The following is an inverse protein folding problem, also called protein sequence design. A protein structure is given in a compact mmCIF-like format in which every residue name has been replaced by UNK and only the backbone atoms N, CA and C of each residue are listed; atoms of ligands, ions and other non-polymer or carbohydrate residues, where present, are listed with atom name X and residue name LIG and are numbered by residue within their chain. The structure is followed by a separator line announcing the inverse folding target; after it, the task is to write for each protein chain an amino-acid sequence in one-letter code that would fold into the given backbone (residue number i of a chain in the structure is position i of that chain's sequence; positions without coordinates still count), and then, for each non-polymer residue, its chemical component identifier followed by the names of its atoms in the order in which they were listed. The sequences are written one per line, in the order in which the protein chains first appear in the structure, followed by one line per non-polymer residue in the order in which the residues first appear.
data_IF_198728743438
#
_entry.id   IF_198728743438
#
_cell.length_a   1.000
_cell.length_b   1.000
_cell.length_c   1.000
_cell.angle_alpha   90.00
_cell.angle_beta   90.00
_cell.angle_gamma   90.00
#
_symmetry.space_group_name_H-M   'P 1'
#
loop_
_entity.id
_entity.type
_entity.pdbx_description
1 polymer ?
#
# COMPACT_ATOMS: atom_id res chain seq x y z
N UNK A 1 22.80 1.66 -14.13
CA UNK A 1 22.09 2.45 -14.07
C UNK A 1 20.72 1.60 -13.08
N UNK A 2 20.72 2.57 -11.89
CA UNK A 2 19.17 1.98 -11.47
C UNK A 2 18.13 2.25 -12.05
N UNK A 3 17.16 1.47 -12.28
CA UNK A 3 15.72 1.83 -12.77
C UNK A 3 14.91 1.73 -11.98
N UNK A 4 14.03 2.50 -11.84
CA UNK A 4 12.36 2.74 -11.02
C UNK A 4 11.60 2.13 -12.21
N UNK A 5 10.63 1.55 -11.15
CA UNK A 5 9.56 1.55 -11.43
C UNK A 5 8.30 1.58 -10.66
N UNK A 6 6.82 2.11 -11.17
CA UNK A 6 5.83 2.54 -10.03
C UNK A 6 4.84 1.52 -10.91
N UNK A 7 4.47 0.70 -9.73
CA UNK A 7 3.34 -0.19 -10.32
C UNK A 7 2.05 -0.34 -9.52
N UNK A 8 0.86 -0.35 -9.62
CA UNK A 8 -0.73 -0.92 -9.12
C UNK A 8 -0.31 -1.39 -7.67
N UNK A 9 -0.30 -1.09 -6.75
CA UNK A 9 -0.32 -2.34 -5.39
C UNK A 9 -1.81 -3.16 -5.42
N UNK A 10 -1.89 -4.17 -6.41
CA UNK A 10 -2.68 -4.81 -6.69
C UNK A 10 -2.41 -6.03 -5.78
N UNK A 11 -3.81 -6.99 -5.39
CA UNK A 11 -3.83 -8.40 -4.85
C UNK A 11 -2.09 -9.23 -4.72
N UNK A 12 -2.39 -9.21 -6.05
CA UNK A 12 -1.33 -10.26 -6.65
C UNK A 12 0.51 -9.36 -6.10
N UNK A 13 0.47 -8.45 -6.00
CA UNK A 13 1.37 -8.19 -5.63
C UNK A 13 1.68 -7.80 -4.16
N UNK A 14 0.80 -8.30 -3.32
CA UNK A 14 0.41 -7.96 -1.81
C UNK A 14 1.84 -8.88 -1.29
N UNK A 15 2.54 -9.03 -1.43
CA UNK A 15 3.56 -9.68 -1.07
C UNK A 15 4.76 -8.04 -0.99
N UNK A 16 4.76 -8.08 -2.03
CA UNK A 16 5.53 -7.13 -2.19
C UNK A 16 5.39 -5.55 -1.21
N UNK A 17 3.87 -5.36 -1.64
CA UNK A 17 3.46 -4.43 -0.73
C UNK A 17 3.52 -4.42 0.87
N UNK A 18 3.72 -5.49 1.29
CA UNK A 18 3.59 -6.08 2.65
C UNK A 18 5.47 -5.42 2.62
N UNK A 19 6.26 -6.11 2.13
CA UNK A 19 7.50 -6.06 2.13
C UNK A 19 7.93 -4.16 2.04
N UNK A 20 7.09 -3.13 1.10
CA UNK A 20 7.52 -1.94 0.95
C UNK A 20 6.75 -1.18 2.15
N UNK A 21 6.00 -1.34 2.76
CA UNK A 21 5.22 -0.99 3.54
C UNK A 21 5.57 -0.92 5.24
N UNK A 22 5.80 -2.22 5.48
CA UNK A 22 6.75 -2.76 6.46
C UNK A 22 8.39 -2.54 6.89
N UNK A 23 8.88 -2.08 5.96
CA UNK A 23 10.10 -1.71 5.61
C UNK A 23 10.86 -0.58 6.56
N UNK A 24 9.67 0.21 7.15
CA UNK A 24 10.36 1.35 7.71
C UNK A 24 9.22 2.31 8.29
N UNK A 25 9.48 2.86 9.20
CA UNK A 25 8.02 4.00 10.02
C UNK A 25 7.37 3.38 10.67
N UNK A 26 5.76 3.34 10.54
CA UNK A 26 4.76 2.75 11.51
C UNK A 26 4.07 1.83 10.42
N UNK A 27 4.33 1.76 9.14
CA UNK A 27 3.49 0.86 8.26
C UNK A 27 3.29 -0.66 8.93
N UNK A 28 4.41 -1.18 9.77
CA UNK A 28 4.06 -2.52 10.53
C UNK A 28 3.01 -2.44 11.54
N UNK A 29 2.74 -1.41 11.79
CA UNK A 29 1.64 -1.22 13.32
C UNK A 29 0.83 -0.81 12.51
N UNK A 30 0.39 0.32 12.08
CA UNK A 30 -0.35 1.18 10.91
C UNK A 30 -2.03 0.19 9.64
N UNK A 31 -0.78 -0.68 8.96
CA UNK A 31 -1.07 -1.42 8.07
C UNK A 31 -2.10 -0.58 6.86
N UNK A 32 -1.37 1.09 6.83
CA UNK A 32 -2.10 2.07 6.27
C UNK A 32 -4.13 2.37 6.61
N UNK A 33 -4.04 1.66 7.68
CA UNK A 33 -5.50 1.51 7.95
C UNK A 33 -5.91 2.63 9.05
N UNK A 34 -4.89 3.68 9.84
CA UNK A 34 -4.99 4.69 10.29
C UNK A 34 -5.96 5.45 9.95
N UNK A 35 -6.00 6.00 8.97
CA UNK A 35 -7.17 7.23 8.26
C UNK A 35 -8.30 6.19 7.67
N UNK A 36 -8.32 4.91 7.42
CA UNK A 36 -9.45 4.27 6.39
C UNK A 36 -10.42 4.17 7.92
N UNK A 37 -9.83 4.12 8.57
CA UNK A 37 -11.01 3.23 10.27
C UNK A 37 -11.11 4.36 10.93
N UNK A 38 -12.34 4.47 11.31
CA UNK A 38 -13.04 5.42 12.39
C UNK A 38 -11.73 4.89 13.94
N UNK A 39 -11.43 6.34 14.26
CA UNK A 39 -10.49 5.66 15.68
C UNK A 39 -10.83 4.48 17.02
N UNK A 40 -12.04 4.27 17.49
CA UNK A 40 -12.55 3.23 18.16
C UNK A 40 -12.41 1.96 17.29
N UNK A 41 -12.46 2.02 16.03
CA UNK A 41 -12.52 0.50 15.17
C UNK A 41 -10.95 0.54 14.66
N UNK A 42 -9.90 1.23 14.50
CA UNK A 42 -8.48 0.82 14.70
C UNK A 42 -8.04 0.59 15.94
N UNK A 43 -8.08 1.02 16.93
CA UNK A 43 -7.64 0.92 18.11
C UNK A 43 -8.51 -0.71 19.01
N UNK A 44 -9.72 -1.13 18.22
CA UNK A 44 -10.06 -2.57 18.32
C UNK A 44 -9.55 -3.49 17.42
N UNK A 45 -9.03 -3.14 16.18
CA UNK A 45 -8.71 -4.12 15.59
C UNK A 45 -6.90 -4.41 15.65
N UNK A 46 -7.02 -6.10 15.77
CA UNK A 46 -5.30 -6.33 15.26
C UNK A 46 -4.90 -6.17 14.55
N UNK A 47 -3.49 -6.08 14.69
CA UNK A 47 -2.37 -5.82 13.82
C UNK A 47 -2.51 -6.93 12.18
N UNK A 48 -3.02 -8.35 12.42
CA UNK A 48 -3.61 -9.06 11.27
C UNK A 48 -4.80 -9.18 11.00
N UNK A 49 -5.61 -8.07 11.54
CA UNK A 49 -7.69 -7.83 10.57
C UNK A 49 -6.64 -6.58 9.72
N UNK A 50 -5.79 -5.57 10.30
CA UNK A 50 -5.41 -4.33 9.65
C UNK A 50 -4.93 -5.14 8.03
N UNK A 51 -4.04 -5.71 8.40
CA UNK A 51 -3.47 -6.49 7.20
C UNK A 51 -4.38 -6.84 6.34
N UNK A 52 -5.25 -7.37 7.22
CA UNK A 52 -6.48 -8.00 5.93
C UNK A 52 -7.13 -7.17 5.44
N UNK A 53 -7.50 -6.09 6.17
CA UNK A 53 -8.64 -4.99 5.69
C UNK A 53 -7.51 -4.05 4.22
N UNK A 54 -6.47 -4.77 4.51
CA UNK A 54 -5.30 -3.87 3.58
C UNK A 54 -5.54 -4.72 2.01
N UNK A 55 -5.58 -5.91 2.18
CA UNK A 55 -5.78 -6.77 1.31
C UNK A 55 -7.09 -6.89 0.36
N UNK A 56 -7.82 -6.48 1.11
CA UNK A 56 -9.38 -6.72 0.62
C UNK A 56 -9.34 -5.01 -0.31
N UNK A 57 -8.49 -4.01 0.22
CA UNK A 57 -8.75 -2.81 -0.35
C UNK A 57 -8.19 -3.04 -1.23
N UNK A 58 -6.75 -3.52 -1.92
CA UNK A 58 -5.63 -3.95 -2.73
C UNK A 58 -6.51 -4.68 -3.92
N UNK A 59 -7.62 -5.53 -3.72
CA UNK A 59 -8.21 -6.31 -4.37
C UNK A 59 -9.45 -5.51 -5.11
N UNK A 60 -9.45 -4.23 -5.14
CA UNK A 60 -9.85 -3.36 -6.33
C UNK A 60 -9.40 -2.67 -7.51
N UNK A 61 -10.52 -2.53 -8.20
CA UNK A 61 -9.91 -1.57 -9.44
C UNK A 61 -10.22 -0.30 -9.91
N UNK A 62 -9.53 0.71 -9.98
CA UNK A 62 -8.34 0.43 -10.04
C UNK A 62 -7.89 0.70 -8.33
N UNK A 63 -6.69 -0.66 -8.15
CA UNK A 63 -5.70 -0.61 -7.09
C UNK A 63 -5.63 1.17 -6.43
N UNK A 64 -5.58 1.12 -5.34
CA UNK A 64 -6.11 2.13 -4.37
C UNK A 64 -4.66 2.91 -4.06
N UNK A 65 -3.83 1.91 -3.82
CA UNK A 65 -1.85 2.12 -3.57
C UNK A 65 -0.98 2.04 -4.67
N UNK A 66 0.14 2.68 -4.58
CA UNK A 66 1.56 1.95 -5.67
C UNK A 66 2.60 1.26 -4.64
N UNK A 67 3.07 0.81 -5.61
CA UNK A 67 4.82 0.63 -5.14
C UNK A 67 5.68 0.72 -5.97
N UNK A 68 6.61 1.48 -5.29
CA UNK A 68 8.38 1.80 -5.98
C UNK A 68 9.33 0.50 -5.84
N UNK A 69 9.30 -0.05 -7.27
CA UNK A 69 10.28 -0.84 -7.43
C UNK A 69 11.96 -0.10 -7.66
N UNK A 70 12.66 -0.44 -7.01
CA UNK A 70 14.58 -0.12 -7.37
C UNK A 70 15.07 -1.43 -8.32
N UNK A 71 15.54 -1.58 -9.24
CA UNK A 71 16.68 -3.25 -9.39
C UNK A 71 15.33 -4.06 -9.51
N UNK A 72 13.84 -4.01 -8.84
CA UNK A 72 13.53 -4.74 -9.62
C UNK A 72 12.57 -5.42 -7.76
N UNK A 73 13.36 -4.86 -6.56
CA UNK A 73 12.94 -4.96 -5.12
C UNK A 73 11.95 -3.77 -4.76
N UNK A 74 11.30 -4.17 -4.30
CA UNK A 74 9.71 -3.62 -3.26
C UNK A 74 10.38 -2.55 -2.66
N UNK A 75 10.63 -1.18 -2.95
CA UNK A 75 11.35 -0.13 -2.03
C UNK A 75 10.79 1.02 -1.56
N UNK A 76 9.81 1.69 -2.39
CA UNK A 76 8.45 2.49 -1.34
C UNK A 76 7.17 1.89 -2.01
N UNK A 77 6.27 2.35 -0.88
CA UNK A 77 5.19 2.30 -0.90
C UNK A 77 4.35 3.59 -0.60
N UNK A 78 2.93 4.11 -1.27
CA UNK A 78 2.27 5.37 -1.08
C UNK A 78 0.81 4.48 -1.12
N UNK A 79 -0.39 5.26 -0.02
CA UNK A 79 -1.48 4.86 -0.09
C UNK A 79 -2.23 6.14 -0.56
N UNK A 80 -2.89 6.17 -1.74
CA UNK A 80 -4.01 7.23 -1.96
C UNK A 80 -5.33 6.79 -0.80
N UNK A 81 -5.66 8.17 0.04
CA UNK A 81 -6.96 8.36 1.10
C UNK A 81 -7.87 8.61 0.32
N UNK A 82 -8.35 8.71 -1.08
CA UNK A 82 -8.94 9.05 -2.04
C UNK A 82 -9.84 8.41 -2.84
N UNK A 83 -11.37 7.88 -3.14
CA UNK A 83 -11.16 6.85 -4.09
C UNK A 83 -11.27 7.23 -5.44
N UNK A 84 -10.68 8.60 -6.12
CA UNK A 84 -10.23 8.34 -6.98
C UNK A 84 -8.77 7.70 -7.60
N UNK A 85 -8.67 7.14 -8.56
CA UNK A 85 -7.62 6.74 -9.25
C UNK A 85 -6.55 7.20 -8.95
N UNK A 86 -5.43 6.58 -7.90
CA UNK A 86 -3.81 6.84 -8.16
C UNK A 86 -2.91 6.76 -9.61
N UNK A 87 -3.23 7.42 -10.42
CA UNK A 87 -1.89 7.76 -11.25
C UNK A 87 -0.96 8.39 -11.49
N UNK A 88 0.18 7.51 -11.23
CA UNK A 88 1.40 7.98 -12.04
C UNK A 88 1.79 8.50 -13.30
N UNK A 89 0.85 9.59 -13.36
CA UNK A 89 1.19 10.00 -15.17
C UNK A 89 3.02 9.86 -14.76
N UNK A 90 3.46 9.12 -16.13
CA UNK A 90 5.14 9.28 -16.19
C UNK A 90 4.85 10.48 -17.56
N UNK A 91 5.91 11.63 -16.88
CA UNK A 91 5.96 12.69 -18.48
C UNK A 91 6.66 12.00 -19.31
N UNK A 92 6.07 11.89 -20.54
CA UNK A 92 7.23 11.04 -21.97
C UNK A 92 6.90 12.10 -22.73
#
# INVERSE_FOLDING_TARGET
MSQIEILPASVDRFADAEHALTGGGDGASCWCQWWMLRNKDFQAATTDERRELLRGDLATSPASALIAYLDGVAAGWVKGLFGHSVGVRLAG
#
